data_IF_856615605122
#
_entry.id   IF_856615605122
#
_cell.length_a   1.000
_cell.length_b   1.000
_cell.length_c   1.000
_cell.angle_alpha   90.00
_cell.angle_beta   90.00
_cell.angle_gamma   90.00
#
_symmetry.space_group_name_H-M   'P 1'
#
loop_
_entity.id
_entity.type
_entity.pdbx_description
1 polymer ?
#
# COMPACT_ATOMS: atom_id res chain seq x y z
N UNK A 1 4.79 -2.51 -33.36
CA UNK A 1 4.51 -3.06 -32.20
C UNK A 1 3.58 -4.88 -32.61
N UNK A 2 4.71 -5.85 -32.89
CA UNK A 2 3.91 -7.01 -32.94
C UNK A 2 3.88 -7.69 -32.07
N UNK A 3 2.25 -8.29 -31.85
CA UNK A 3 2.21 -8.85 -30.10
C UNK A 3 0.64 -8.24 -29.91
N UNK A 4 0.14 -9.64 -29.47
CA UNK A 4 -1.54 -9.33 -28.83
C UNK A 4 -1.46 -8.55 -27.79
N UNK A 5 -2.61 -8.00 -27.72
CA UNK A 5 -2.88 -6.72 -26.65
C UNK A 5 -2.83 -7.37 -25.13
N UNK A 6 -2.92 -6.47 -24.31
CA UNK A 6 -3.00 -7.09 -22.72
C UNK A 6 -3.82 -7.88 -22.89
N UNK A 7 -5.36 -7.52 -23.09
CA UNK A 7 -6.72 -7.90 -22.91
C UNK A 7 -6.50 -9.41 -23.58
N UNK A 8 -6.16 -9.34 -24.77
CA UNK A 8 -6.30 -10.93 -25.92
C UNK A 8 -4.97 -11.80 -25.06
N UNK A 9 -3.76 -11.14 -24.65
CA UNK A 9 -2.91 -12.14 -23.61
C UNK A 9 -3.81 -12.81 -22.68
N UNK A 10 -4.79 -11.84 -21.89
CA UNK A 10 -5.69 -12.25 -20.69
C UNK A 10 -6.24 -12.83 -21.15
N UNK A 11 -7.07 -12.88 -21.96
CA UNK A 11 -8.45 -13.77 -22.81
C UNK A 11 -7.48 -15.06 -23.12
N UNK A 12 -6.73 -15.61 -23.55
CA UNK A 12 -5.94 -16.43 -24.20
C UNK A 12 -6.07 -17.68 -23.49
N UNK A 13 -6.08 -17.90 -21.75
CA UNK A 13 -6.33 -18.51 -21.21
C UNK A 13 -7.95 -19.16 -21.05
N UNK A 14 -8.80 -18.65 -21.60
CA UNK A 14 -10.54 -18.71 -21.90
C UNK A 14 -10.34 -19.81 -22.45
N UNK A 15 -11.99 -20.57 -22.20
CA UNK A 15 -12.11 -21.98 -23.24
C UNK A 15 -12.52 -21.88 -24.35
N UNK A 16 -12.05 -22.48 -25.48
CA UNK A 16 -12.01 -22.83 -26.60
C UNK A 16 -13.66 -22.92 -26.91
N UNK A 17 -14.68 -22.94 -26.70
CA UNK A 17 -16.18 -22.94 -27.30
C UNK A 17 -16.68 -21.44 -26.79
N UNK A 18 -15.99 -20.81 -26.16
CA UNK A 18 -16.22 -18.95 -26.19
C UNK A 18 -15.23 -18.01 -26.85
N UNK A 19 -14.38 -19.12 -27.41
CA UNK A 19 -12.77 -18.19 -28.29
C UNK A 19 -13.48 -17.43 -28.87
N UNK A 20 -13.81 -16.76 -29.76
CA UNK A 20 -14.86 -16.17 -30.58
C UNK A 20 -15.16 -14.33 -30.40
N UNK A 21 -15.91 -15.27 -28.99
CA UNK A 21 -16.41 -13.79 -27.84
C UNK A 21 -15.81 -13.21 -27.05
N UNK A 22 -14.50 -14.22 -26.99
CA UNK A 22 -13.37 -13.96 -25.57
C UNK A 22 -12.51 -12.89 -26.39
N UNK A 23 -12.14 -13.10 -27.79
CA UNK A 23 -11.28 -12.21 -28.57
C UNK A 23 -12.18 -10.94 -29.00
N UNK A 24 -13.18 -11.15 -29.54
CA UNK A 24 -14.00 -10.14 -29.84
C UNK A 24 -14.67 -9.05 -28.35
N UNK A 25 -14.60 -9.49 -27.55
CA UNK A 25 -14.83 -8.76 -26.26
C UNK A 25 -13.25 -7.87 -25.87
N UNK A 26 -12.26 -8.98 -25.84
CA UNK A 26 -10.62 -8.28 -25.86
C UNK A 26 -10.10 -6.88 -26.87
N UNK A 27 -10.55 -7.29 -27.61
CA UNK A 27 -10.63 -6.00 -28.76
C UNK A 27 -11.06 -5.25 -28.35
N UNK A 28 -12.53 -5.02 -28.24
CA UNK A 28 -13.50 -4.13 -27.46
C UNK A 28 -12.85 -3.41 -26.37
N UNK A 29 -12.75 -4.09 -25.41
CA UNK A 29 -11.75 -3.20 -24.26
C UNK A 29 -10.94 -2.81 -24.15
N UNK A 30 -9.54 -3.50 -25.52
CA UNK A 30 -8.27 -2.57 -25.81
C UNK A 30 -8.72 -1.21 -26.66
N UNK A 31 -9.80 -1.18 -27.51
CA UNK A 31 -10.36 -0.14 -28.52
C UNK A 31 -11.00 1.02 -27.10
N UNK A 32 -11.56 0.43 -26.24
CA UNK A 32 -12.17 1.20 -25.14
C UNK A 32 -11.04 1.84 -24.35
N UNK A 33 -10.08 1.42 -23.80
CA UNK A 33 -9.01 2.19 -23.43
C UNK A 33 -7.92 3.17 -24.19
N UNK A 34 -8.03 2.40 -25.27
CA UNK A 34 -7.40 3.44 -26.43
C UNK A 34 -7.87 4.58 -26.40
N UNK A 35 -9.55 4.67 -26.72
CA UNK A 35 -9.81 5.59 -26.62
C UNK A 35 -10.31 6.68 -25.68
N UNK A 36 -10.39 6.21 -24.50
CA UNK A 36 -10.01 7.13 -23.10
C UNK A 36 -8.69 7.80 -23.27
N UNK A 37 -7.05 7.04 -23.52
CA UNK A 37 -6.24 7.65 -23.70
C UNK A 37 -6.20 9.04 -24.50
N UNK A 38 -6.46 8.50 -25.83
CA UNK A 38 -6.89 9.62 -27.05
C UNK A 38 -7.50 11.00 -26.28
N UNK A 39 -9.25 10.65 -25.57
CA UNK A 39 -9.87 12.00 -24.86
C UNK A 39 -8.66 12.58 -24.32
N UNK A 40 -8.09 11.79 -23.60
CA UNK A 40 -7.27 12.09 -22.25
C UNK A 40 -6.26 13.13 -22.76
N UNK A 41 -5.58 12.76 -24.03
CA UNK A 41 -4.60 13.30 -24.19
C UNK A 41 -5.06 14.43 -25.10
N UNK A 42 -6.26 14.28 -25.93
CA UNK A 42 -6.55 15.25 -26.91
C UNK A 42 -7.41 16.28 -26.34
N UNK A 43 -8.57 16.17 -25.62
CA UNK A 43 -9.52 16.89 -25.35
C UNK A 43 -9.22 17.33 -23.75
N UNK A 44 -8.58 16.05 -22.48
CA UNK A 44 -8.98 16.76 -21.04
C UNK A 44 -7.27 17.91 -20.67
N UNK A 45 -6.37 16.74 -21.26
CA UNK A 45 -5.18 17.95 -20.84
C UNK A 45 -4.58 19.59 -21.69
N UNK A 46 -5.37 19.50 -22.76
CA UNK A 46 -5.62 20.77 -23.12
C UNK A 46 -5.87 21.70 -22.43
N UNK A 47 -7.49 21.23 -22.30
CA UNK A 47 -8.64 21.99 -21.50
C UNK A 47 -8.25 22.28 -19.94
N UNK A 48 -7.34 21.75 -19.25
CA UNK A 48 -7.09 21.72 -18.04
C UNK A 48 -5.72 22.58 -17.62
N UNK A 49 -4.62 22.80 -19.26
CA UNK A 49 -3.24 23.54 -18.96
C UNK A 49 -3.77 25.06 -18.72
N UNK A 50 -2.78 25.17 -17.30
CA UNK A 50 -2.79 26.27 -16.74
C UNK A 50 -3.58 26.23 -15.21
N UNK A 51 -4.43 25.16 -15.41
CA UNK A 51 -5.54 25.07 -14.51
C UNK A 51 -4.50 24.75 -12.64
N UNK A 52 -4.86 25.13 -11.80
CA UNK A 52 -4.24 25.08 -10.75
C UNK A 52 -4.89 23.86 -9.97
N UNK A 53 -3.57 22.59 -9.36
CA UNK A 53 -3.92 21.67 -8.61
C UNK A 53 -4.23 21.97 -7.54
N UNK A 54 -5.01 22.27 -7.37
CA UNK A 54 -5.76 22.67 -6.06
C UNK A 54 -7.01 22.41 -5.85
N UNK A 55 -7.77 21.69 -4.94
CA UNK A 55 -9.09 21.47 -4.54
C UNK A 55 -9.78 22.41 -4.37
N UNK A 56 -9.21 23.43 -3.55
CA UNK A 56 -9.78 24.75 -2.78
C UNK A 56 -10.76 24.06 -1.62
N UNK A 57 -10.92 25.36 -0.62
CA UNK A 57 -11.32 25.13 0.76
C UNK A 57 -12.33 24.26 0.88
N UNK A 58 -13.40 24.57 0.27
CA UNK A 58 -14.76 24.01 0.36
C UNK A 58 -14.59 22.13 -0.25
N UNK A 59 -14.36 22.13 -1.39
CA UNK A 59 -13.86 20.43 -1.78
C UNK A 59 -12.93 20.19 -0.87
N UNK A 60 -12.07 20.40 0.04
CA UNK A 60 -10.80 19.77 0.93
C UNK A 60 -11.52 19.40 2.02
N UNK A 61 -12.54 20.58 2.80
CA UNK A 61 -12.97 20.34 3.84
C UNK A 61 -14.51 19.54 4.00
N UNK A 62 -15.07 18.99 2.78
CA UNK A 62 -15.49 18.06 2.62
C UNK A 62 -14.92 16.20 2.58
N UNK A 63 -14.12 16.37 1.51
CA UNK A 63 -13.26 15.13 2.02
C UNK A 63 -12.82 14.84 2.50
N UNK A 64 -11.85 15.89 3.21
CA UNK A 64 -11.68 15.76 4.73
C UNK A 64 -12.50 14.88 6.06
N UNK A 65 -13.95 15.82 5.86
CA UNK A 65 -15.11 15.27 7.00
C UNK A 65 -15.05 13.91 6.18
N UNK A 66 -15.28 13.14 4.78
CA UNK A 66 -15.45 12.16 4.37
C UNK A 66 -14.48 10.84 5.04
N UNK A 67 -13.46 11.12 4.43
CA UNK A 67 -12.34 10.40 5.11
C UNK A 67 -12.36 10.26 6.64
N UNK A 68 -12.55 10.95 7.28
CA UNK A 68 -12.18 11.35 9.03
C UNK A 68 -13.41 10.75 10.00
N UNK A 69 -14.21 10.87 8.94
CA UNK A 69 -15.55 10.81 9.67
C UNK A 69 -16.43 12.21 11.04
N UNK A 70 -15.67 12.92 10.68
CA UNK A 70 -15.93 14.15 11.59
C UNK A 70 -15.32 15.67 11.28
N UNK A 71 -16.00 17.02 11.12
CA UNK A 71 -15.52 18.06 11.17
C UNK A 71 -14.20 18.66 11.31
N UNK A 72 -12.91 18.64 10.72
CA UNK A 72 -11.94 19.18 11.24
C UNK A 72 -11.52 20.78 10.97
N UNK A 73 -10.82 21.26 11.74
CA UNK A 73 -10.35 22.68 11.59
C UNK A 73 -9.18 22.25 10.90
N UNK A 74 -9.00 22.80 9.72
CA UNK A 74 -8.04 22.67 8.84
C UNK A 74 -7.18 23.19 9.40
N UNK A 75 -6.84 24.39 9.47
CA UNK A 75 -5.55 25.26 9.80
C UNK A 75 -4.51 24.85 11.01
N UNK A 76 -6.05 24.15 11.63
CA UNK A 76 -5.26 23.64 13.43
C UNK A 76 -4.69 22.11 12.69
N UNK A 77 -5.87 21.55 12.02
CA UNK A 77 -4.93 20.50 11.80
C UNK A 77 -3.28 20.78 10.55
N UNK A 78 -3.30 21.26 9.98
CA UNK A 78 -1.80 21.63 9.07
C UNK A 78 -0.90 22.13 9.89
N UNK A 79 -0.93 23.27 11.31
CA UNK A 79 0.00 23.62 12.30
C UNK A 79 0.39 22.37 12.61
N UNK A 80 -0.65 21.34 13.41
CA UNK A 80 -0.24 19.99 14.27
C UNK A 80 0.39 18.93 13.52
N UNK A 81 0.07 18.52 12.30
CA UNK A 81 0.82 18.02 10.80
C UNK A 81 2.53 18.46 11.12
N UNK A 82 2.41 20.12 11.21
CA UNK A 82 3.70 20.38 11.21
C UNK A 82 4.78 20.49 12.25
N UNK A 83 3.49 20.68 13.45
CA UNK A 83 4.50 20.44 14.99
C UNK A 83 5.03 18.74 14.81
N UNK A 84 4.17 17.96 14.66
CA UNK A 84 4.20 16.48 15.06
C UNK A 84 5.40 16.07 13.50
N UNK A 85 5.41 16.39 12.42
CA UNK A 85 6.81 16.30 11.82
C UNK A 85 8.08 16.50 12.28
N UNK A 86 8.07 17.66 13.25
CA UNK A 86 9.29 18.49 13.73
C UNK A 86 10.03 18.08 15.02
N UNK A 87 8.53 17.34 15.86
CA UNK A 87 8.92 16.10 17.26
C UNK A 87 9.42 14.81 16.45
N UNK A 88 8.74 14.15 15.30
CA UNK A 88 9.38 13.14 15.29
C UNK A 88 10.84 12.70 14.64
N UNK A 89 10.89 14.52 13.45
CA UNK A 89 12.52 14.36 13.14
C UNK A 89 13.30 14.52 14.34
N UNK A 90 12.97 14.54 14.79
CA UNK A 90 13.77 15.27 16.47
C UNK A 90 14.16 14.03 17.24
N UNK A 91 13.02 13.05 17.31
CA UNK A 91 13.19 11.98 17.78
C UNK A 91 14.06 10.52 17.00
N UNK A 92 13.80 10.71 15.09
CA UNK A 92 14.72 10.09 14.35
C UNK A 92 15.84 10.46 14.99
N UNK A 93 16.31 11.81 15.11
CA UNK A 93 18.08 12.06 15.26
C UNK A 93 18.66 11.24 16.28
N UNK A 94 17.72 11.53 17.74
CA UNK A 94 17.91 10.63 18.78
C UNK A 94 18.27 9.22 18.78
N UNK A 95 17.36 8.54 18.20
CA UNK A 95 17.63 7.09 17.85
C UNK A 95 18.80 6.60 17.18
N UNK A 96 18.93 7.83 15.44
CA UNK A 96 20.17 7.71 14.52
C UNK A 96 21.84 7.94 15.43
N UNK A 97 21.52 8.36 16.53
CA UNK A 97 22.90 8.41 17.39
C UNK A 97 23.23 7.32 18.42
N UNK A 98 22.20 6.60 18.53
CA UNK A 98 22.11 5.19 19.27
C UNK A 98 22.82 4.34 18.45
N UNK A 99 22.22 4.16 17.58
CA UNK A 99 22.65 3.10 16.27
C UNK A 99 23.83 3.26 15.44
N UNK A 100 24.18 4.99 14.98
CA UNK A 100 25.51 5.25 14.04
C UNK A 100 26.02 6.65 15.05
N UNK A 101 26.75 6.64 16.03
CA UNK A 101 26.93 8.01 17.02
C UNK A 101 27.76 8.61 15.92
N UNK A 102 27.26 10.05 15.93
CA UNK A 102 27.79 11.03 14.91
C UNK A 102 27.12 11.16 13.08
N UNK A 103 25.90 10.03 12.81
CA UNK A 103 25.40 10.53 11.78
C UNK A 103 24.50 11.77 11.49
N UNK A 104 25.04 12.39 10.44
CA UNK A 104 24.54 13.72 10.23
C UNK A 104 23.30 13.97 9.99
N UNK A 105 22.42 12.75 9.72
CA UNK A 105 20.84 12.97 9.47
C UNK A 105 20.61 11.51 9.60
N UNK A 106 19.31 11.21 10.17
CA UNK A 106 18.62 9.93 10.41
C UNK A 106 18.93 8.80 9.20
N UNK A 107 19.17 9.63 8.03
CA UNK A 107 18.49 9.35 6.95
C UNK A 107 20.18 8.33 6.62
N UNK A 108 21.46 8.74 7.27
CA UNK A 108 22.74 7.96 7.07
C UNK A 108 22.68 6.95 8.07
N UNK A 109 21.74 6.84 9.15
CA UNK A 109 21.79 5.75 10.10
C UNK A 109 21.01 4.61 9.26
N UNK A 110 19.91 4.91 8.49
CA UNK A 110 19.25 4.49 7.98
C UNK A 110 19.90 3.97 6.57
N UNK A 111 20.10 4.43 5.80
CA UNK A 111 21.41 3.92 4.67
C UNK A 111 22.79 2.38 5.66
N UNK A 112 22.87 2.94 6.43
CA UNK A 112 24.11 2.01 7.58
C UNK A 112 22.77 0.89 7.95
N UNK A 113 22.07 0.68 8.12
CA UNK A 113 21.20 -0.22 8.31
C UNK A 113 20.61 -0.90 8.02
N UNK A 114 20.50 -0.30 6.17
CA UNK A 114 20.47 -1.38 4.94
C UNK A 114 21.25 -2.09 4.53
N UNK A 115 22.85 -1.94 4.76
CA UNK A 115 23.90 -2.67 4.99
C UNK A 115 24.29 -3.48 5.59
N UNK A 116 24.70 -2.94 6.95
CA UNK A 116 24.78 -3.85 7.93
C UNK A 116 23.84 -4.10 8.89
N UNK A 117 22.55 -3.59 9.17
CA UNK A 117 21.43 -4.29 9.66
C UNK A 117 21.09 -5.81 9.98
N UNK A 118 20.47 -6.08 10.46
CA UNK A 118 19.92 -7.68 10.48
C UNK A 118 18.93 -7.52 9.33
N UNK A 119 18.75 -8.12 8.23
CA UNK A 119 18.01 -8.93 7.45
C UNK A 119 17.43 -10.38 7.52
N UNK A 120 16.57 -10.32 6.99
CA UNK A 120 16.26 -11.87 6.90
C UNK A 120 16.03 -12.11 5.37
N UNK A 121 16.73 -12.95 4.69
CA UNK A 121 16.93 -13.47 3.71
C UNK A 121 15.31 -14.45 3.43
N UNK A 122 15.10 -14.70 2.25
CA UNK A 122 14.10 -15.50 1.70
C UNK A 122 12.89 -15.23 2.09
N UNK A 123 11.63 -15.69 1.39
CA UNK A 123 10.53 -15.58 1.08
C UNK A 123 9.60 -16.11 2.61
N UNK A 124 10.45 -17.82 2.91
CA UNK A 124 10.03 -18.55 4.00
C UNK A 124 9.85 -17.96 5.30
N UNK A 125 11.73 -17.17 5.46
CA UNK A 125 12.46 -17.06 6.45
C UNK A 125 11.48 -15.75 7.24
N UNK A 126 11.10 -14.92 6.68
CA UNK A 126 10.02 -13.69 6.53
C UNK A 126 8.89 -14.18 6.75
N UNK A 127 8.02 -14.71 6.10
CA UNK A 127 6.60 -15.29 6.81
C UNK A 127 6.81 -16.05 7.97
N UNK A 128 7.83 -16.93 8.31
CA UNK A 128 7.95 -17.18 9.77
C UNK A 128 8.13 -16.17 10.70
N UNK A 129 9.24 -15.01 10.44
CA UNK A 129 9.40 -13.94 11.03
C UNK A 129 8.06 -13.06 11.61
N UNK A 130 7.65 -12.66 10.73
CA UNK A 130 6.35 -11.73 10.67
C UNK A 130 5.11 -12.73 11.62
N UNK A 131 4.91 -14.02 11.06
CA UNK A 131 4.21 -14.73 12.12
C UNK A 131 4.16 -14.62 13.61
N UNK A 132 5.55 -14.65 13.71
CA UNK A 132 5.91 -14.64 15.32
C UNK A 132 6.46 -13.61 16.03
N UNK A 133 6.49 -12.62 15.14
CA UNK A 133 6.05 -11.07 15.58
C UNK A 133 4.34 -10.84 15.91
N UNK A 134 3.87 -11.36 14.76
CA UNK A 134 2.14 -11.35 15.37
C UNK A 134 1.54 -11.78 16.61
N UNK A 135 2.22 -13.17 16.56
CA UNK A 135 1.86 -14.09 17.83
C UNK A 135 2.27 -13.77 18.85
N UNK A 136 3.84 -12.91 19.21
CA UNK A 136 4.07 -12.49 20.29
C UNK A 136 3.45 -11.62 21.07
N UNK A 137 2.73 -10.50 19.66
CA UNK A 137 2.04 -9.15 19.68
C UNK A 137 0.72 -9.71 20.48
N UNK A 138 0.07 -10.55 19.97
CA UNK A 138 -1.19 -11.34 20.33
C UNK A 138 -1.17 -11.95 21.79
N UNK A 139 -0.01 -12.59 22.44
CA UNK A 139 0.05 -12.77 23.47
C UNK A 139 0.30 -11.69 24.73
N UNK A 140 1.08 -10.66 24.08
CA UNK A 140 1.36 -9.43 25.05
C UNK A 140 0.61 -8.59 25.54
N UNK A 141 -0.53 -8.36 24.22
CA UNK A 141 -1.55 -7.36 24.32
C UNK A 141 -3.20 -8.13 24.99
N UNK A 142 -3.16 -9.48 24.89
CA UNK A 142 -4.60 -9.82 25.24
C UNK A 142 -4.42 -10.50 26.89
N UNK A 143 -5.60 -9.78 27.28
CA UNK A 143 -5.88 -9.77 28.91
C UNK A 143 -5.04 -8.74 29.32
N UNK A 144 -4.22 -8.32 28.95
CA UNK A 144 -3.60 -6.74 29.37
C UNK A 144 -4.01 -5.60 28.74
N UNK A 145 -4.50 -5.24 27.64
CA UNK A 145 -4.66 -4.23 27.11
C UNK A 145 -6.01 -4.05 26.52
N UNK A 146 -6.12 -5.68 25.84
CA UNK A 146 -7.65 -6.00 24.74
C UNK A 146 -7.85 -7.10 25.66
N UNK A 147 -9.49 -6.96 25.22
CA UNK A 147 -10.14 -8.49 25.59
C UNK A 147 -10.15 -9.04 24.15
N UNK A 148 -9.51 -10.13 23.47
CA UNK A 148 -8.87 -10.58 22.23
C UNK A 148 -10.43 -11.85 22.49
N UNK A 149 -11.09 -11.67 21.42
CA UNK A 149 -11.64 -12.48 21.50
C UNK A 149 -11.69 -14.37 20.84
N UNK A 150 -11.38 -15.53 21.31
CA UNK A 150 -10.97 -16.20 20.32
C UNK A 150 -10.78 -16.32 18.84
N UNK A 151 -11.54 -15.79 18.10
CA UNK A 151 -11.78 -16.07 17.05
C UNK A 151 -10.86 -14.88 16.05
N UNK A 152 -10.82 -13.75 17.06
CA UNK A 152 -9.80 -13.13 16.69
C UNK A 152 -8.12 -12.64 17.15
N UNK A 153 -7.87 -14.09 17.64
CA UNK A 153 -6.67 -14.35 18.15
C UNK A 153 -5.71 -15.23 16.81
N UNK A 154 -6.44 -15.60 16.05
CA UNK A 154 -5.27 -16.10 14.85
C UNK A 154 -5.53 -14.80 13.61
N UNK A 155 -4.04 -15.15 13.64
CA UNK A 155 -4.03 -14.60 12.49
C UNK A 155 -2.75 -15.06 11.56
N UNK A 156 -3.05 -14.92 10.14
CA UNK A 156 -1.90 -16.08 9.44
C UNK A 156 -1.11 -15.30 8.63
N UNK A 157 -0.04 -14.51 8.78
CA UNK A 157 1.34 -14.19 7.83
C UNK A 157 1.02 -14.83 6.59
N UNK A 158 0.90 -13.76 5.24
CA UNK A 158 0.84 -14.58 3.75
C UNK A 158 1.45 -13.68 3.01
N UNK A 159 2.86 -14.76 1.64
CA UNK A 159 3.33 -13.57 1.22
C UNK A 159 1.85 -13.33 0.08
N UNK A 160 2.11 -12.11 -0.27
CA UNK A 160 0.90 -11.63 -1.28
C UNK A 160 1.46 -12.30 -2.89
N UNK A 161 0.53 -12.55 -3.70
CA UNK A 161 0.53 -13.39 -4.88
C UNK A 161 1.31 -11.77 -5.51
N UNK A 162 2.38 -12.71 -6.42
CA UNK A 162 3.13 -12.34 -7.77
C UNK A 162 2.21 -11.24 -8.35
N UNK A 163 2.35 -9.89 -8.38
CA UNK A 163 1.88 -8.93 -9.09
C UNK A 163 0.50 -8.30 -8.12
N UNK A 164 0.43 -8.54 -6.69
CA UNK A 164 -0.23 -8.01 -5.73
C UNK A 164 0.38 -6.49 -5.55
N UNK A 165 0.11 -5.68 -4.24
CA UNK A 165 0.69 -4.58 -3.64
C UNK A 165 2.26 -4.90 -2.98
N UNK A 166 2.79 -3.81 -3.48
CA UNK A 166 4.14 -3.95 -2.75
C UNK A 166 4.18 -3.93 -1.00
N UNK A 167 3.44 -3.16 -0.64
CA UNK A 167 3.55 -2.99 0.31
C UNK A 167 2.50 -3.94 1.65
N UNK A 168 2.88 -4.33 2.03
CA UNK A 168 1.94 -5.06 3.34
C UNK A 168 0.29 -4.66 3.15
N UNK A 169 -0.44 -5.58 3.54
CA UNK A 169 -1.75 -4.92 3.34
C UNK A 169 -2.73 -6.65 4.50
N UNK A 170 -3.47 -6.04 5.31
CA UNK A 170 -4.65 -6.85 5.67
C UNK A 170 -5.94 -7.58 5.09
N UNK A 171 -6.06 -8.05 4.85
CA UNK A 171 -7.48 -8.86 4.81
C UNK A 171 -8.22 -9.86 5.80
N UNK A 172 -9.44 -9.12 5.75
CA UNK A 172 -10.38 -9.44 7.05
C UNK A 172 -10.54 -10.78 7.09
N UNK A 173 -10.91 -11.64 8.23
CA UNK A 173 -11.38 -12.67 8.24
C UNK A 173 -12.63 -12.99 7.41
N UNK A 174 -12.85 -14.22 7.16
CA UNK A 174 -14.32 -14.57 6.45
C UNK A 174 -15.08 -15.37 7.66
N UNK A 175 -15.99 -15.98 7.26
CA UNK A 175 -17.06 -16.82 7.80
C UNK A 175 -15.88 -18.11 8.14
N UNK A 176 -15.73 -18.70 6.93
CA UNK A 176 -14.61 -19.82 6.97
C UNK A 176 -13.24 -19.70 6.92
N UNK A 177 -12.37 -18.67 6.32
CA UNK A 177 -11.27 -18.65 6.97
C UNK A 177 -10.39 -17.85 7.62
N UNK A 178 -9.45 -17.82 8.52
CA UNK A 178 -8.74 -16.64 9.29
C UNK A 178 -8.50 -15.54 8.81
N UNK A 179 -8.59 -14.29 9.36
CA UNK A 179 -7.93 -13.20 9.37
C UNK A 179 -6.48 -13.02 8.43
N UNK A 180 -5.88 -12.25 7.52
CA UNK A 180 -4.87 -12.53 7.09
C UNK A 180 -3.48 -11.29 6.96
N UNK A 181 -2.95 -11.42 7.44
CA UNK A 181 -1.63 -10.40 7.09
C UNK A 181 -0.70 -10.29 5.88
N UNK A 182 -0.84 -10.14 4.73
CA UNK A 182 0.26 -10.33 3.72
C UNK A 182 1.00 -9.40 3.33
N UNK A 183 2.10 -9.25 4.00
CA UNK A 183 3.32 -8.38 3.91
C UNK A 183 3.42 -8.51 1.85
N UNK A 184 3.54 -7.59 1.34
CA UNK A 184 3.33 -6.99 -0.49
C UNK A 184 4.82 -7.68 -0.38
N UNK A 185 5.74 -8.60 -1.50
CA UNK A 185 6.66 -8.93 -2.18
C UNK A 185 7.48 -8.23 -1.56
N UNK A 186 8.85 -8.17 -1.52
CA UNK A 186 9.45 -6.77 -1.29
C UNK A 186 10.76 -7.50 -1.90
N UNK A 187 10.76 -7.42 -3.54
CA UNK A 187 11.96 -7.76 -4.15
C UNK A 187 13.44 -6.72 -3.73
N UNK A 188 13.48 -6.99 -2.32
CA UNK A 188 14.74 -6.05 -2.00
C UNK A 188 15.66 -7.28 -2.62
N UNK A 189 16.51 -6.40 -3.75
CA UNK A 189 17.83 -6.48 -4.49
C UNK A 189 18.85 -6.21 -4.53
#
# INVERSE_FOLDING_TARGET
MEGRGWFEDFAAAGPDALRAELDESARAATAAVVELRDWMREVYAPAIEGAPNTAGRERYARWSRYFNGTDLDLDEAYAYGWSEYHRLLGEMKLEAEKILPGAATPWVALAHLDEHGRHIEGVDEVREWLQGVMDRAMDSLDGTHFDLAERVRKVESRIAPAGSAAAPYYTPRRRTSPGRAAPGCPRWA
#
